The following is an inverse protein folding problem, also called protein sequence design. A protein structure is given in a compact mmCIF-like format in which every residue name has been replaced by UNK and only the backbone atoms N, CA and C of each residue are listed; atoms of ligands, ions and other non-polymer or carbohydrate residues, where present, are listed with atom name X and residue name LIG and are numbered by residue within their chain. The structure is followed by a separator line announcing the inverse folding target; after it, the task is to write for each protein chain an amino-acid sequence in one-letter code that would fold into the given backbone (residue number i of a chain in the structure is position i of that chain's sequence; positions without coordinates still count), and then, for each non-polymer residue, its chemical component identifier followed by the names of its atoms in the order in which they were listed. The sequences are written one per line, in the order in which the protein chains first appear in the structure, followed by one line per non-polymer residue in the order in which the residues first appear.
data_IF_872470265874
#
_entry.id   IF_872470265874
#
_cell.length_a   1.000
_cell.length_b   1.000
_cell.length_c   1.000
_cell.angle_alpha   90.00
_cell.angle_beta   90.00
_cell.angle_gamma   90.00
#
_symmetry.space_group_name_H-M   'P 1'
#
loop_
_entity.id
_entity.type
_entity.pdbx_description
1 polymer ?
#
# COMPACT_ATOMS: atom_id res chain seq x y z
N UNK A 1 -24.49 -33.98 1.19
CA UNK A 1 -23.53 -33.49 0.72
C UNK A 1 -23.38 -32.27 -0.48
N UNK A 2 -24.20 -32.58 -1.72
CA UNK A 2 -25.11 -31.32 -2.26
C UNK A 2 -25.34 -30.70 -1.75
N UNK A 3 -25.68 -30.58 -0.64
CA UNK A 3 -26.24 -29.40 -0.09
C UNK A 3 -25.49 -28.15 0.98
N UNK A 4 -24.36 -28.88 1.16
CA UNK A 4 -23.26 -28.08 2.00
C UNK A 4 -22.55 -27.55 1.27
N UNK A 5 -21.90 -27.62 0.11
CA UNK A 5 -21.10 -27.27 -0.89
C UNK A 5 -21.60 -26.38 -1.75
N UNK A 6 -23.32 -26.21 -2.25
CA UNK A 6 -23.86 -25.47 -2.32
C UNK A 6 -24.37 -24.15 -1.64
N UNK A 7 -24.04 -24.10 -0.52
CA UNK A 7 -24.24 -23.46 0.76
C UNK A 7 -23.14 -22.13 0.59
N UNK A 8 -21.88 -23.42 0.87
CA UNK A 8 -20.37 -22.59 0.55
C UNK A 8 -20.26 -21.78 -1.13
N UNK A 9 -20.74 -22.37 -1.86
CA UNK A 9 -21.01 -21.77 -3.57
C UNK A 9 -21.32 -20.62 -2.76
N UNK A 10 -22.51 -20.03 -2.64
CA UNK A 10 -23.52 -19.36 -2.61
C UNK A 10 -22.90 -18.47 -1.63
N UNK A 11 -22.19 -18.57 -0.57
CA UNK A 11 -21.80 -17.99 0.57
C UNK A 11 -20.39 -17.29 -0.24
N UNK A 12 -19.44 -18.26 -0.89
CA UNK A 12 -18.28 -17.69 -1.65
C UNK A 12 -19.08 -16.25 -2.55
N UNK A 13 -19.69 -16.79 -3.47
CA UNK A 13 -20.10 -16.19 -4.37
C UNK A 13 -21.04 -14.40 -3.74
N UNK A 14 -21.40 -14.52 -2.60
CA UNK A 14 -22.16 -13.59 -2.22
C UNK A 14 -20.79 -12.62 -1.84
N UNK A 15 -20.10 -12.82 -0.81
CA UNK A 15 -18.44 -12.33 -0.07
C UNK A 15 -18.30 -12.02 -1.79
N UNK A 16 -18.19 -12.52 -2.88
CA UNK A 16 -16.98 -12.14 -4.24
C UNK A 16 -17.80 -10.76 -4.26
N UNK A 17 -19.24 -10.94 -4.54
CA UNK A 17 -19.99 -10.04 -5.12
C UNK A 17 -19.74 -8.60 -4.17
N UNK A 18 -19.59 -8.73 -2.92
CA UNK A 18 -20.01 -7.88 -1.67
C UNK A 18 -18.28 -7.20 -2.23
N UNK A 19 -17.70 -7.73 -1.94
CA UNK A 19 -15.83 -7.31 -1.83
C UNK A 19 -15.57 -6.34 -3.07
N UNK A 20 -16.49 -6.78 -4.14
CA UNK A 20 -16.47 -6.29 -5.67
C UNK A 20 -16.81 -4.87 -5.50
N UNK A 21 -18.26 -5.03 -5.02
CA UNK A 21 -18.86 -3.60 -4.97
C UNK A 21 -18.51 -2.67 -3.52
N UNK A 22 -18.37 -3.24 -2.51
CA UNK A 22 -17.01 -2.10 -1.92
C UNK A 22 -16.08 -1.75 -2.04
N UNK A 23 -15.12 -2.03 -3.05
CA UNK A 23 -13.77 -2.00 -3.53
C UNK A 23 -14.33 -0.64 -4.72
N UNK A 24 -15.52 -1.07 -5.47
CA UNK A 24 -16.28 -0.01 -6.22
C UNK A 24 -16.52 1.47 -5.81
N UNK A 25 -17.09 1.44 -4.61
CA UNK A 25 -17.54 2.49 -3.82
C UNK A 25 -16.50 3.26 -3.26
N UNK A 26 -15.70 2.45 -2.43
CA UNK A 26 -14.60 2.88 -2.28
C UNK A 26 -13.58 3.48 -2.89
N UNK A 27 -13.46 3.01 -4.33
CA UNK A 27 -12.55 3.87 -5.24
C UNK A 27 -13.42 4.91 -5.88
N UNK A 28 -14.79 5.29 -6.07
CA UNK A 28 -15.18 6.32 -5.98
C UNK A 28 -15.62 7.07 -5.10
N UNK A 29 -15.78 7.17 -3.51
CA UNK A 29 -14.87 7.48 -2.24
C UNK A 29 -13.75 8.25 -2.64
N UNK A 30 -12.73 7.48 -2.96
CA UNK A 30 -11.26 7.74 -3.38
C UNK A 30 -11.00 8.90 -4.13
N UNK A 31 -11.76 9.21 -5.26
CA UNK A 31 -12.00 10.26 -5.93
C UNK A 31 -12.58 11.28 -5.68
N UNK A 32 -13.64 11.26 -5.05
CA UNK A 32 -14.44 12.45 -4.37
C UNK A 32 -13.46 12.99 -3.31
N UNK A 33 -13.05 12.36 -2.35
CA UNK A 33 -12.62 12.93 -0.99
C UNK A 33 -10.70 13.66 -1.58
N UNK A 34 -10.33 12.77 -2.84
CA UNK A 34 -9.35 13.88 -3.64
C UNK A 34 -9.44 14.61 -3.83
N UNK A 35 -10.83 15.31 -4.35
CA UNK A 35 -11.49 16.34 -4.91
C UNK A 35 -11.56 17.77 -3.94
N UNK A 36 -12.33 16.86 -2.66
CA UNK A 36 -11.95 17.75 -1.80
C UNK A 36 -11.10 18.58 -0.98
N UNK A 37 -9.80 17.70 -1.69
CA UNK A 37 -8.69 17.61 -1.15
C UNK A 37 -8.40 17.34 0.52
N UNK A 38 -9.13 16.18 0.75
CA UNK A 38 -8.39 15.26 2.13
C UNK A 38 -7.31 14.28 1.51
N UNK A 39 -6.00 14.76 1.83
CA UNK A 39 -5.03 13.77 1.33
C UNK A 39 -5.05 12.32 1.68
N UNK A 40 -5.71 12.08 2.95
CA UNK A 40 -5.88 10.74 3.00
C UNK A 40 -5.99 9.77 2.50
N UNK A 41 -6.09 9.46 1.34
CA UNK A 41 -6.18 8.82 0.55
C UNK A 41 -5.78 8.82 -1.29
N UNK A 42 -4.72 9.78 -1.16
CA UNK A 42 -3.55 9.66 -2.10
C UNK A 42 -2.99 8.35 -1.70
N UNK A 43 -2.97 7.24 -2.13
CA UNK A 43 -1.68 6.31 -2.13
C UNK A 43 -0.71 6.46 -2.16
N UNK A 44 0.29 7.19 -1.13
CA UNK A 44 1.49 7.66 -0.33
C UNK A 44 2.02 6.13 -1.08
N UNK A 45 2.68 5.54 -1.52
CA UNK A 45 3.62 4.62 -2.60
C UNK A 45 4.55 3.99 -0.74
N UNK A 46 4.85 3.21 -0.46
CA UNK A 46 5.91 3.39 0.40
C UNK A 46 6.89 3.89 0.22
N UNK A 47 8.07 4.44 1.16
CA UNK A 47 9.05 5.00 1.25
C UNK A 47 10.06 4.56 -0.16
N UNK A 48 10.33 3.42 0.13
CA UNK A 48 10.68 2.56 -0.40
C UNK A 48 10.52 2.05 -2.26
N UNK A 49 9.16 1.97 -1.85
CA UNK A 49 8.34 2.26 -2.99
C UNK A 49 8.91 3.24 -4.02
N UNK A 50 8.51 4.58 -3.83
CA UNK A 50 8.78 5.77 -4.18
C UNK A 50 9.92 5.72 -4.90
N UNK A 51 11.14 5.50 -3.77
CA UNK A 51 12.50 5.33 -4.36
C UNK A 51 12.61 4.41 -5.39
N UNK A 52 12.43 3.17 -5.59
CA UNK A 52 11.83 2.17 -5.87
C UNK A 52 11.63 3.03 -7.68
N UNK A 53 10.62 3.59 -7.69
CA UNK A 53 9.69 4.14 -8.70
C UNK A 53 10.56 5.31 -9.24
N UNK A 54 11.32 5.87 -8.71
CA UNK A 54 12.16 7.03 -9.51
C UNK A 54 13.15 6.15 -9.83
N UNK A 55 13.60 5.46 -8.96
CA UNK A 55 14.88 4.96 -9.67
C UNK A 55 15.07 3.80 -11.24
N UNK A 56 13.66 3.51 -11.28
CA UNK A 56 13.61 2.71 -12.44
C UNK A 56 13.44 3.87 -13.95
N UNK A 57 13.23 5.37 -13.61
CA UNK A 57 13.03 6.11 -14.36
C UNK A 57 14.45 6.27 -15.22
N UNK A 58 15.51 6.22 -14.33
CA UNK A 58 17.26 6.60 -13.98
C UNK A 58 18.16 4.96 -14.86
N UNK A 59 19.27 5.34 -15.63
CA UNK A 59 20.10 5.05 -16.34
C UNK A 59 20.47 3.94 -15.38
N UNK A 60 20.82 2.65 -15.15
CA UNK A 60 21.02 1.28 -14.21
C UNK A 60 22.37 2.09 -13.65
N UNK A 61 23.48 2.18 -13.67
CA UNK A 61 24.68 2.92 -13.39
C UNK A 61 24.70 4.19 -12.89
N UNK A 62 23.56 4.98 -12.61
CA UNK A 62 22.83 5.71 -11.57
C UNK A 62 21.51 5.75 -10.80
N UNK A 63 21.27 4.07 -10.81
CA UNK A 63 19.97 3.74 -9.78
C UNK A 63 20.23 3.97 -8.38
N UNK A 64 21.58 3.81 -7.56
CA UNK A 64 22.06 3.92 -6.32
C UNK A 64 22.13 5.00 -6.10
N UNK A 65 22.57 6.37 -7.01
CA UNK A 65 22.37 7.66 -6.72
C UNK A 65 21.47 8.41 -6.51
N UNK A 66 20.06 7.91 -7.69
CA UNK A 66 18.96 8.20 -7.74
C UNK A 66 18.18 7.86 -6.53
N UNK A 67 18.33 6.92 -5.81
CA UNK A 67 17.85 6.19 -4.44
C UNK A 67 18.19 7.26 -3.40
N UNK A 68 19.74 7.86 -3.88
CA UNK A 68 20.61 8.20 -2.50
C UNK A 68 19.95 9.70 -2.68
N UNK A 69 19.94 10.32 -3.73
CA UNK A 69 19.67 11.34 -3.60
C UNK A 69 18.07 11.88 -3.70
N UNK A 70 17.27 11.30 -3.95
CA UNK A 70 15.73 10.91 -3.56
C UNK A 70 15.41 10.87 -2.12
N UNK A 71 15.80 10.11 -1.38
CA UNK A 71 16.01 10.08 -0.01
C UNK A 71 16.61 10.93 0.66
N UNK A 72 17.66 11.88 0.70
CA UNK A 72 18.18 13.14 0.79
C UNK A 72 17.13 14.29 0.70
N UNK A 73 16.28 14.69 -0.65
CA UNK A 73 15.38 14.74 -1.05
C UNK A 73 13.84 15.04 0.47
N UNK A 74 13.78 13.86 0.65
CA UNK A 74 12.37 13.64 1.33
C UNK A 74 12.75 13.78 2.63
N UNK A 75 14.16 13.54 3.41
CA UNK A 75 14.63 13.76 4.72
C UNK A 75 15.13 15.42 4.49
N UNK A 76 15.20 16.10 3.79
CA UNK A 76 14.96 17.89 3.78
C UNK A 76 13.80 17.99 3.31
N UNK A 77 12.36 17.69 2.76
CA UNK A 77 11.29 17.96 2.84
C UNK A 77 11.02 17.74 3.97
N UNK A 78 11.00 16.52 4.41
CA UNK A 78 10.13 16.21 5.53
C UNK A 78 10.61 16.75 7.22
N UNK A 79 11.93 17.02 7.03
CA UNK A 79 12.91 18.16 8.27
C UNK A 79 12.37 18.87 8.10
N UNK A 80 11.26 19.60 7.79
CA UNK A 80 10.75 21.19 8.39
C UNK A 80 11.56 21.71 8.54
N UNK A 81 11.27 22.51 10.13
CA UNK A 81 12.13 23.82 10.11
C UNK A 81 13.45 23.72 11.02
N UNK A 82 14.10 22.38 10.75
CA UNK A 82 15.29 22.36 11.41
C UNK A 82 15.96 22.76 10.23
N UNK A 83 16.37 24.06 10.07
CA UNK A 83 17.09 24.61 9.47
C UNK A 83 18.67 23.96 9.01
N UNK A 84 19.23 22.99 10.15
CA UNK A 84 20.39 22.57 10.12
C UNK A 84 20.49 20.94 9.44
N UNK A 85 19.67 20.48 9.58
CA UNK A 85 18.93 18.93 8.71
C UNK A 85 18.62 19.62 7.14
N UNK A 86 18.02 20.45 7.20
CA UNK A 86 17.73 21.37 5.40
C UNK A 86 18.84 21.63 4.73
N UNK A 87 19.83 22.46 5.38
CA UNK A 87 21.46 22.74 4.97
C UNK A 87 22.03 21.87 4.85
N UNK A 88 21.91 20.51 5.65
CA UNK A 88 22.68 19.65 5.20
C UNK A 88 22.49 18.51 4.12
N UNK A 89 21.28 18.61 3.68
CA UNK A 89 20.94 17.90 2.50
C UNK A 89 20.93 18.60 1.50
N UNK A 90 20.70 19.87 1.31
CA UNK A 90 20.83 21.03 0.21
C UNK A 90 22.78 20.85 -0.16
N UNK A 91 23.16 20.66 0.93
CA UNK A 91 24.88 20.92 0.53
C UNK A 91 25.02 19.66 0.22
N UNK A 92 24.52 18.45 0.38
CA UNK A 92 24.68 16.89 -0.24
C UNK A 92 24.14 17.21 -1.23
N UNK A 93 23.16 17.61 -2.11
CA UNK A 93 22.60 17.30 -3.31
C UNK A 93 23.50 17.91 -3.91
N UNK A 94 23.74 19.61 -3.89
CA UNK A 94 25.16 20.06 -5.01
C UNK A 94 26.11 19.32 -4.64
N UNK A 95 26.47 19.14 -3.72
CA UNK A 95 28.12 18.08 -4.21
C UNK A 95 27.99 16.96 -5.31
N UNK A 96 26.67 15.97 -4.78
CA UNK A 96 26.32 15.11 -5.64
C UNK A 96 25.78 15.59 -7.07
N UNK A 97 25.60 16.64 -7.34
CA UNK A 97 25.32 17.64 -8.74
C UNK A 97 26.37 17.86 -9.24
N UNK A 98 27.58 18.72 -8.44
CA UNK A 98 29.06 18.80 -9.23
C UNK A 98 30.01 18.01 -9.87
N UNK A 99 29.98 16.36 -9.08
CA UNK A 99 30.32 15.62 -9.21
C UNK A 99 30.27 14.93 -10.61
N UNK A 100 31.33 14.91 -11.14
CA UNK A 100 31.52 14.59 -12.66
C UNK A 100 31.51 13.07 -12.53
N UNK A 101 32.76 12.77 -12.18
CA UNK A 101 33.10 11.32 -12.22
C UNK A 101 32.22 10.55 -11.18
N UNK A 102 31.36 9.16 -11.54
CA UNK A 102 31.05 8.20 -10.25
C UNK A 102 31.93 8.20 -9.23
N UNK A 103 33.06 8.22 -9.48
CA UNK A 103 34.04 7.67 -8.31
C UNK A 103 33.92 8.85 -7.28
N UNK A 104 33.82 10.01 -7.66
CA UNK A 104 33.68 11.39 -6.75
C UNK A 104 32.21 10.95 -5.90
N UNK A 105 31.00 10.85 -6.47
CA UNK A 105 29.72 10.46 -6.46
C UNK A 105 29.50 9.38 -5.24
N UNK A 106 30.01 7.63 -5.35
CA UNK A 106 30.53 6.82 -4.97
C UNK A 106 30.93 7.60 -2.85
N UNK A 107 32.46 8.33 -3.18
CA UNK A 107 32.60 9.04 -2.45
C UNK A 107 31.85 9.85 -1.55
N UNK A 108 31.01 10.60 -1.65
CA UNK A 108 29.83 11.61 -1.55
C UNK A 108 28.80 10.34 -0.62
N UNK A 109 28.34 9.76 -1.25
CA UNK A 109 27.14 8.42 -1.06
C UNK A 109 28.19 7.65 0.33
N UNK A 110 28.91 7.37 -0.10
CA UNK A 110 30.13 7.26 1.20
C UNK A 110 29.85 7.78 2.45
N UNK A 111 30.27 8.99 2.48
CA UNK A 111 30.71 9.62 3.77
C UNK A 111 29.08 9.88 4.41
N UNK A 112 27.91 9.98 3.53
CA UNK A 112 27.01 10.54 4.62
C UNK A 112 25.88 9.65 4.34
N UNK A 113 26.13 7.85 3.91
CA UNK A 113 25.37 7.09 3.81
C UNK A 113 24.95 6.45 5.24
N UNK A 114 25.63 6.74 6.20
CA UNK A 114 25.57 6.66 7.63
C UNK A 114 24.70 7.23 8.40
N UNK A 115 24.95 8.90 8.31
CA UNK A 115 24.28 9.91 8.78
C UNK A 115 22.54 9.86 8.20
N UNK A 116 22.52 9.74 6.94
CA UNK A 116 21.20 9.53 6.15
C UNK A 116 20.62 8.41 6.65
N UNK A 117 21.20 7.22 6.77
CA UNK A 117 20.19 6.24 7.20
C UNK A 117 19.56 6.49 8.71
N UNK A 118 20.51 6.74 9.77
CA UNK A 118 19.82 7.58 11.48
C UNK A 118 18.95 8.24 10.76
N UNK A 119 19.23 9.20 10.21
CA UNK A 119 18.24 10.62 10.11
C UNK A 119 16.85 10.07 9.45
N UNK A 120 16.83 9.33 8.44
CA UNK A 120 15.94 8.34 7.68
C UNK A 120 15.29 7.74 8.35
N UNK A 121 15.70 6.95 9.59
CA UNK A 121 14.92 5.75 10.53
C UNK A 121 13.54 6.34 11.37
N UNK A 122 14.18 7.52 11.82
CA UNK A 122 12.96 8.16 12.61
C UNK A 122 11.67 8.58 11.58
N UNK A 123 11.83 8.87 10.48
CA UNK A 123 10.90 9.06 9.56
C UNK A 123 10.39 8.36 8.38
N UNK A 124 10.88 7.28 8.64
CA UNK A 124 10.77 5.81 7.71
C UNK A 124 9.25 5.48 8.94
N UNK A 125 9.95 5.49 10.33
CA UNK A 125 9.30 5.04 11.45
C UNK A 125 7.88 5.78 11.75
N UNK A 126 7.71 7.20 11.50
CA UNK A 126 6.89 8.15 11.24
C UNK A 126 5.39 7.83 9.97
N UNK A 127 6.41 7.29 9.08
CA UNK A 127 5.63 7.56 8.00
C UNK A 127 4.77 5.60 7.98
N UNK A 128 5.75 4.90 8.65
CA UNK A 128 4.84 3.59 8.64
C UNK A 128 3.58 3.96 9.53
N UNK A 129 3.85 4.74 10.54
CA UNK A 129 2.68 4.46 11.44
C UNK A 129 1.87 5.13 11.18
N UNK A 130 1.69 6.55 10.19
CA UNK A 130 0.60 7.43 9.17
C UNK A 130 -0.07 6.42 8.43
N UNK A 131 0.92 5.13 7.78
CA UNK A 131 0.06 4.37 6.80
C UNK A 131 -0.51 3.45 7.59
N UNK A 132 -0.26 2.88 8.68
CA UNK A 132 -1.03 2.11 9.49
C UNK A 132 -2.02 2.35 9.92
N UNK A 133 -2.49 3.58 10.40
CA UNK A 133 -3.47 4.70 10.92
C UNK A 133 -4.40 4.79 9.30
N UNK A 134 -3.82 4.84 8.32
CA UNK A 134 -4.82 5.15 7.60
C UNK A 134 -5.52 3.87 6.60
N UNK A 135 -4.35 2.77 6.67
CA UNK A 135 -5.15 1.43 5.87
C UNK A 135 -6.48 0.91 7.30
N UNK A 136 -5.87 1.63 8.65
CA UNK A 136 -7.11 1.49 9.66
C UNK A 136 -7.91 1.59 9.71
N UNK A 137 -7.90 3.26 9.25
CA UNK A 137 -9.40 3.93 8.71
C UNK A 137 -9.68 3.22 8.02
N UNK A 138 -9.48 3.42 6.61
CA UNK A 138 -9.63 2.66 5.31
C UNK A 138 -10.33 1.01 5.86
N UNK A 139 -10.04 0.37 6.55
CA UNK A 139 -10.58 -0.52 7.06
C UNK A 139 -11.64 -0.85 7.64
N UNK A 140 -12.23 0.64 8.72
CA UNK A 140 -13.37 0.18 9.78
C UNK A 140 -14.24 0.88 8.29
N UNK A 141 -13.89 2.03 7.77
CA UNK A 141 -14.73 2.39 6.59
C UNK A 141 -15.06 1.62 5.63
N UNK A 142 -14.29 0.63 5.04
CA UNK A 142 -14.63 -0.57 4.06
C UNK A 142 -15.87 -1.41 5.05
N UNK A 143 -15.45 -1.89 5.85
CA UNK A 143 -16.05 -2.74 7.06
C UNK A 143 -17.81 -1.75 7.44
N UNK A 144 -17.74 -0.98 7.90
CA UNK A 144 -19.29 0.18 7.42
C UNK A 144 -19.92 -0.06 6.37
N UNK A 145 -19.34 0.09 5.12
CA UNK A 145 -19.75 0.31 3.86
C UNK A 145 -20.00 -1.33 3.53
N UNK A 146 -19.60 -2.28 3.80
CA UNK A 146 -19.60 -3.54 3.57
C UNK A 146 -21.33 -4.05 4.28
N UNK A 147 -21.34 -3.33 5.92
CA UNK A 147 -22.25 -3.88 6.47
C UNK A 147 -23.68 -3.31 5.95
N UNK A 148 -22.96 -1.85 5.53
CA UNK A 148 -24.70 -0.75 5.16
C UNK A 148 -24.87 -1.79 3.40
N UNK A 149 -24.10 -2.47 2.98
CA UNK A 149 -24.49 -2.81 1.26
C UNK A 149 -25.41 -4.18 1.41
N UNK A 150 -24.75 -4.99 2.95
CA UNK A 150 -25.46 -6.27 3.30
C UNK A 150 -26.69 -6.43 3.59
N UNK A 151 -26.45 -5.14 4.26
CA UNK A 151 -28.29 -4.55 5.18
C UNK A 151 -29.17 -4.24 3.91
N UNK A 152 -28.90 -3.44 2.70
CA UNK A 152 -29.02 -2.68 2.08
C UNK A 152 -30.02 -4.22 1.01
N UNK A 153 -29.08 -4.81 0.75
CA UNK A 153 -29.16 -6.37 -0.57
C UNK A 153 -29.95 -7.55 0.08
N UNK A 154 -30.33 -7.46 1.85
CA UNK A 154 -30.79 -8.23 2.50
C UNK A 154 -29.89 -9.46 2.06
N UNK A 155 -28.12 -9.34 2.72
CA UNK A 155 -27.40 -9.98 2.52
C UNK A 155 -26.82 -10.92 4.09
N UNK A 156 -28.19 -11.64 4.77
CA UNK A 156 -28.02 -11.98 5.92
C UNK A 156 -27.29 -13.74 5.82
N UNK A 157 -26.17 -13.79 6.27
CA UNK A 157 -25.18 -14.73 6.18
C UNK A 157 -25.76 -15.98 7.01
N UNK A 158 -26.69 -15.54 8.11
CA UNK A 158 -27.26 -16.57 9.57
C UNK A 158 -28.59 -16.82 8.46
N UNK A 159 -29.11 -16.22 8.07
CA UNK A 159 -30.47 -16.16 6.91
C UNK A 159 -30.28 -17.94 5.90
N UNK A 160 -29.26 -17.43 4.88
CA UNK A 160 -28.69 -18.41 3.78
C UNK A 160 -27.49 -19.70 4.46
N UNK A 161 -27.25 -19.63 6.07
CA UNK A 161 -26.95 -20.64 6.49
C UNK A 161 -27.56 -21.41 7.23
N UNK A 162 -28.94 -21.00 8.04
CA UNK A 162 -30.07 -21.48 8.19
C UNK A 162 -29.62 -21.71 9.71
N UNK A 163 -28.42 -20.70 9.88
CA UNK A 163 -28.37 -20.39 11.17
C UNK A 163 -29.57 -19.38 12.34
N UNK A 164 -29.64 -18.50 11.48
CA UNK A 164 -30.62 -17.69 12.38
C UNK A 164 -32.11 -18.14 12.85
N UNK A 165 -32.60 -17.63 13.49
CA UNK A 165 -33.76 -17.35 14.33
C UNK A 165 -34.80 -16.67 13.43
N UNK A 166 -35.78 -16.63 12.68
CA UNK A 166 -36.17 -15.33 12.18
C UNK A 166 -37.24 -15.02 12.88
N UNK A 167 -36.98 -13.07 12.51
CA UNK A 167 -37.98 -12.11 13.75
C UNK A 167 -37.01 -11.81 14.77
N UNK A 168 -35.98 -12.46 15.10
CA UNK A 168 -35.02 -11.34 16.14
C UNK A 168 -34.69 -10.75 15.29
N UNK A 169 -34.90 -9.13 15.82
CA UNK A 169 -33.94 -7.97 14.48
C UNK A 169 -32.61 -8.27 15.02
N UNK A 170 -32.03 -8.38 16.34
CA UNK A 170 -30.67 -8.81 17.05
C UNK A 170 -29.66 -9.41 16.06
N UNK A 171 -30.40 -10.49 15.70
CA UNK A 171 -30.16 -11.62 15.38
C UNK A 171 -29.61 -11.56 13.43
N UNK A 172 -30.70 -11.30 12.82
CA UNK A 172 -30.42 -10.33 11.64
C UNK A 172 -29.44 -9.36 11.67
N UNK A 173 -29.07 -8.74 12.46
CA UNK A 173 -28.09 -7.64 12.21
C UNK A 173 -26.79 -8.04 12.53
N UNK A 174 -26.54 -9.14 13.41
CA UNK A 174 -25.13 -10.29 13.35
C UNK A 174 -25.20 -10.61 12.39
N UNK A 175 -25.98 -11.03 11.43
CA UNK A 175 -25.64 -11.84 9.96
C UNK A 175 -25.43 -10.75 8.73
N UNK A 176 -26.09 -9.85 8.94
CA UNK A 176 -25.33 -8.53 7.89
C UNK A 176 -24.17 -7.75 8.56
N UNK A 177 -23.60 -7.85 9.64
CA UNK A 177 -22.77 -7.14 10.23
C UNK A 177 -21.58 -8.50 9.91
N UNK A 178 -21.04 -9.91 10.18
CA UNK A 178 -20.71 -10.46 10.00
C UNK A 178 -20.77 -10.90 8.33
N UNK A 179 -21.25 -10.36 7.64
CA UNK A 179 -21.07 -10.45 6.33
C UNK A 179 -20.32 -9.16 5.53
N UNK A 180 -20.60 -8.14 5.77
CA UNK A 180 -19.74 -7.12 5.68
C UNK A 180 -18.79 -6.95 6.62
N UNK A 181 -18.24 -7.47 7.22
CA UNK A 181 -17.25 -7.53 8.23
C UNK A 181 -16.55 -8.96 7.33
N UNK A 182 -16.84 -9.60 6.65
CA UNK A 182 -16.46 -10.73 5.90
C UNK A 182 -16.00 -10.62 4.56
N UNK A 183 -16.34 -9.41 3.90
CA UNK A 183 -16.50 -8.68 2.77
C UNK A 183 -14.95 -7.70 3.01
N UNK A 184 -15.12 -6.72 3.89
CA UNK A 184 -14.03 -5.66 4.35
C UNK A 184 -12.63 -6.70 4.48
N UNK A 185 -12.36 -8.00 5.35
CA UNK A 185 -11.93 -8.47 5.22
C UNK A 185 -11.45 -9.35 4.34
N UNK A 186 -12.10 -10.07 3.46
CA UNK A 186 -11.39 -10.49 2.12
C UNK A 186 -11.08 -9.41 1.30
N UNK A 187 -11.43 -8.12 1.04
CA UNK A 187 -10.59 -7.37 0.37
C UNK A 187 -9.51 -7.11 0.70
N UNK A 188 -9.29 -7.30 1.99
CA UNK A 188 -7.78 -6.53 2.66
C UNK A 188 -6.61 -7.67 2.97
N UNK A 189 -7.20 -9.28 2.49
CA UNK A 189 -6.80 -10.30 2.19
C UNK A 189 -5.74 -10.24 1.04
N UNK A 190 -7.08 -9.94 -0.25
CA UNK A 190 -7.11 -10.22 -1.30
C UNK A 190 -5.89 -8.73 -1.84
N UNK A 191 -6.01 -7.73 -1.61
CA UNK A 191 -4.67 -6.75 -1.94
C UNK A 191 -3.57 -7.11 -0.87
N UNK A 192 -3.49 -8.04 0.29
CA UNK A 192 -2.11 -8.25 0.61
C UNK A 192 -1.79 -9.26 -0.18
N UNK A 193 -2.21 -10.34 -0.79
CA UNK A 193 -1.93 -11.40 -1.98
C UNK A 193 -1.38 -10.53 -3.30
N UNK A 194 -2.53 -9.75 -3.98
CA UNK A 194 -2.09 -9.13 -4.89
C UNK A 194 -0.45 -8.27 -4.71
N UNK A 195 -0.54 -7.52 -4.20
CA UNK A 195 1.34 -7.40 -3.87
C UNK A 195 2.40 -8.03 -3.45
N UNK A 196 2.14 -9.58 -3.27
CA UNK A 196 2.84 -10.49 -2.96
C UNK A 196 3.26 -11.17 -4.37
N UNK A 197 1.82 -11.25 -4.98
CA UNK A 197 2.51 -11.66 -6.58
C UNK A 197 3.04 -10.95 -7.14
N UNK A 198 3.15 -9.95 -7.42
CA UNK A 198 2.99 -8.35 -7.81
C UNK A 198 4.72 -8.59 -7.69
N UNK A 199 5.31 -8.33 -6.31
CA UNK A 199 6.60 -8.50 -5.76
C UNK A 199 7.51 -9.67 -6.49
N UNK A 200 6.91 -10.53 -6.05
CA UNK A 200 7.92 -11.81 -6.79
C UNK A 200 7.39 -11.34 -8.11
N UNK A 201 6.57 -11.62 -9.20
CA UNK A 201 6.47 -11.34 -10.23
C UNK A 201 7.62 -10.26 -10.69
N UNK A 202 7.89 -9.07 -10.04
CA UNK A 202 9.34 -8.10 -10.46
C UNK A 202 10.75 -8.16 -10.13
N UNK A 203 10.70 -9.20 -9.51
CA UNK A 203 11.66 -10.55 -8.56
C UNK A 203 12.16 -11.57 -9.87
N UNK A 204 11.01 -12.23 -10.51
CA UNK A 204 11.09 -12.85 -11.38
C UNK A 204 12.03 -12.59 -12.95
N UNK A 205 11.48 -11.04 -13.10
CA UNK A 205 11.81 -10.35 -14.58
C UNK A 205 13.02 -9.81 -13.93
N UNK A 206 13.52 -9.42 -12.70
CA UNK A 206 14.81 -9.42 -12.87
C UNK A 206 15.76 -10.43 -12.80
N UNK A 207 15.54 -11.92 -12.17
CA UNK A 207 16.43 -12.75 -12.25
C UNK A 207 16.30 -13.27 -13.61
N UNK A 208 15.33 -12.68 -14.60
CA UNK A 208 15.59 -13.56 -16.23
C UNK A 208 16.49 -12.41 -16.96
N UNK A 209 16.06 -11.15 -15.91
CA UNK A 209 17.47 -10.17 -16.68
C UNK A 209 18.81 -10.18 -16.70
N UNK A 210 18.91 -10.79 -15.83
CA UNK A 210 20.13 -11.50 -15.51
C UNK A 210 20.65 -12.55 -16.30
N UNK A 211 20.15 -13.37 -16.22
CA UNK A 211 20.01 -15.06 -17.25
C UNK A 211 20.22 -14.57 -18.63
N UNK A 212 20.04 -13.63 -18.97
CA UNK A 212 20.06 -12.90 -20.21
C UNK A 212 21.81 -12.43 -20.90
N UNK A 213 22.52 -11.68 -19.75
CA UNK A 213 23.69 -11.12 -19.93
C UNK A 213 24.37 -11.90 -20.04
N UNK A 214 24.64 -13.34 -19.21
CA UNK A 214 25.81 -14.57 -18.72
C UNK A 214 25.76 -15.57 -20.37
N UNK A 215 24.44 -15.19 -21.00
CA UNK A 215 24.19 -16.34 -21.99
C UNK A 215 24.97 -15.86 -23.59
N UNK A 216 25.96 -14.48 -23.08
CA UNK A 216 26.42 -13.68 -24.35
C UNK A 216 28.17 -13.48 -24.23
N UNK A 217 28.24 -14.22 -23.28
CA UNK A 217 29.96 -14.66 -23.30
C UNK A 217 30.05 -16.00 -23.96
#
# INVERSE_FOLDING_TARGET
MTDFFSTIGTIVAAFFILSLAVETILENFRGVLALVGIPLLKSKTSLDDALAEVSEFVKPESREYARFAGLVELVKVQAGAMDETRARCTRIIEELARAIDPADKDAVIERERLWLHETAAPLRAAMARSEEKRVFALRIISAAIGVAVAWYADLNVLHITGAGTPGRPEVEFVGYLLCGLAAAGGSSFWHDQLDRVRSVKQIGQQLASFGTETAKT
#
